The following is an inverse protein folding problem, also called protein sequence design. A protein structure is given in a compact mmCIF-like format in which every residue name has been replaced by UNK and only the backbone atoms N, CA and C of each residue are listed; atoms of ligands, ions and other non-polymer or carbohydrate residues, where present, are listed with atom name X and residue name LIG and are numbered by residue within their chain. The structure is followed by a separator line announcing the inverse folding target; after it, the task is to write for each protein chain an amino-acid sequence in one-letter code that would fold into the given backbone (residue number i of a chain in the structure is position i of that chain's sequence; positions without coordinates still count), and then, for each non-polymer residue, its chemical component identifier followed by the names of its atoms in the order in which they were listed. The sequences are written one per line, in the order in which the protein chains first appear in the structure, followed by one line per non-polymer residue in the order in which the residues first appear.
data_IF_095124586692
#
_entry.id   IF_095124586692
#
_cell.length_a   1.000
_cell.length_b   1.000
_cell.length_c   1.000
_cell.angle_alpha   90.00
_cell.angle_beta   90.00
_cell.angle_gamma   90.00
#
_symmetry.space_group_name_H-M   'P 1'
#
loop_
_entity.id
_entity.type
_entity.pdbx_description
1 polymer ?
#
# COMPACT_ATOMS: atom_id res chain seq x y z
N UNK A 1 -19.22 3.03 19.83
CA UNK A 1 -17.92 3.19 20.00
C UNK A 1 -17.88 3.88 18.88
N UNK A 2 -17.27 5.31 19.41
CA UNK A 2 -16.95 6.51 17.75
C UNK A 2 -15.28 6.42 17.60
N UNK A 3 -15.07 5.94 16.24
CA UNK A 3 -13.98 5.39 15.43
C UNK A 3 -13.47 6.57 14.61
N UNK A 4 -12.39 7.40 14.81
CA UNK A 4 -12.43 7.87 13.30
C UNK A 4 -11.35 7.54 12.48
N UNK A 5 -11.09 7.42 10.93
CA UNK A 5 -10.00 6.83 10.63
C UNK A 5 -10.02 8.54 9.66
N UNK A 6 -8.07 8.87 10.13
CA UNK A 6 -7.79 9.76 8.66
C UNK A 6 -6.82 9.43 7.70
N UNK A 7 -7.49 9.44 6.75
CA UNK A 7 -6.69 9.13 5.48
C UNK A 7 -7.49 8.12 4.75
N UNK A 8 -7.97 8.08 3.49
CA UNK A 8 -9.50 7.58 2.71
C UNK A 8 -8.57 6.66 1.38
N UNK A 9 -6.67 6.99 1.69
CA UNK A 9 -6.03 5.62 0.65
C UNK A 9 -6.52 4.43 0.66
N UNK A 10 -5.29 3.41 0.53
CA UNK A 10 -5.57 1.68 0.86
C UNK A 10 -6.19 1.72 2.10
N UNK A 11 -5.10 1.73 3.25
CA UNK A 11 -5.12 1.47 4.31
C UNK A 11 -6.20 1.78 4.50
N UNK A 12 -6.27 3.36 5.02
CA UNK A 12 -7.96 3.36 5.59
C UNK A 12 -9.14 3.25 5.07
N UNK A 13 -9.54 2.78 3.68
CA UNK A 13 -10.69 1.74 2.89
C UNK A 13 -10.56 0.56 3.89
N UNK A 14 -9.39 0.02 3.40
CA UNK A 14 -9.47 -1.35 3.94
C UNK A 14 -9.62 -1.81 5.40
N UNK A 15 -9.02 -0.04 6.40
CA UNK A 15 -9.76 -0.26 7.38
C UNK A 15 -10.85 -0.34 7.84
N UNK A 16 -11.42 1.11 7.35
CA UNK A 16 -12.66 1.20 7.10
C UNK A 16 -13.78 0.23 6.84
N UNK A 17 -13.65 -0.66 5.84
CA UNK A 17 -14.17 -1.50 5.37
C UNK A 17 -14.73 -2.74 6.63
N UNK A 18 -13.51 -3.34 6.92
CA UNK A 18 -13.12 -4.33 7.82
C UNK A 18 -14.29 -3.91 9.17
N UNK A 19 -14.25 -2.62 9.77
CA UNK A 19 -14.73 -2.19 10.99
C UNK A 19 -16.45 -2.35 10.82
N UNK A 20 -16.77 -1.68 9.58
CA UNK A 20 -17.94 -1.34 8.88
C UNK A 20 -18.91 -2.74 9.15
N UNK A 21 -18.25 -3.72 8.04
CA UNK A 21 -18.62 -5.45 8.52
C UNK A 21 -18.95 -5.86 9.35
N UNK A 22 -17.54 -5.31 10.81
CA UNK A 22 -17.68 -6.24 12.01
C UNK A 22 -17.17 -7.61 11.98
N UNK A 23 -17.01 -8.60 11.26
CA UNK A 23 -16.64 -9.95 11.42
C UNK A 23 -15.81 -10.67 10.16
N UNK A 24 -15.88 -9.93 9.19
CA UNK A 24 -15.24 -10.68 8.07
C UNK A 24 -13.87 -11.41 8.06
N UNK A 25 -12.51 -10.52 9.25
CA UNK A 25 -11.35 -10.45 9.03
C UNK A 25 -11.22 -11.25 10.47
N UNK A 26 -11.93 -11.57 11.23
CA UNK A 26 -11.67 -11.64 12.91
C UNK A 26 -11.74 -13.72 12.38
N UNK A 27 -10.47 -14.24 13.50
CA UNK A 27 -10.60 -15.61 13.17
C UNK A 27 -11.37 -16.32 13.97
N UNK A 28 -12.01 -17.26 13.61
CA UNK A 28 -13.41 -18.18 13.76
C UNK A 28 -13.64 -18.06 15.86
N UNK A 29 -12.26 -17.66 16.18
CA UNK A 29 -12.10 -18.25 17.72
C UNK A 29 -11.77 -16.99 18.73
N UNK A 30 -12.66 -15.72 18.37
CA UNK A 30 -12.99 -14.36 18.96
C UNK A 30 -14.17 -14.16 18.89
N UNK A 31 -15.30 -14.99 17.81
CA UNK A 31 -16.68 -14.91 18.26
C UNK A 31 -17.68 -14.45 19.31
N UNK A 32 -17.05 -14.66 20.53
CA UNK A 32 -17.61 -14.82 22.06
C UNK A 32 -17.87 -13.23 22.60
N UNK A 33 -17.74 -12.38 22.03
CA UNK A 33 -18.16 -10.86 22.71
C UNK A 33 -19.26 -10.43 22.05
N UNK A 34 -19.93 -9.73 22.94
CA UNK A 34 -21.27 -9.01 22.44
C UNK A 34 -20.61 -7.82 21.72
N UNK A 35 -20.87 -7.32 20.25
CA UNK A 35 -20.41 -6.65 19.70
C UNK A 35 -21.06 -5.44 20.24
N UNK A 36 -20.29 -3.97 20.57
CA UNK A 36 -20.82 -3.27 20.65
C UNK A 36 -20.43 -2.76 19.29
N UNK A 37 -21.75 -1.77 18.85
CA UNK A 37 -22.65 -1.11 17.91
C UNK A 37 -21.23 0.17 17.17
N UNK A 38 -20.09 0.15 16.04
CA UNK A 38 -19.31 1.47 15.85
C UNK A 38 -19.49 2.03 14.89
N UNK A 39 -19.34 3.73 15.61
CA UNK A 39 -19.52 4.55 14.52
C UNK A 39 -18.24 5.06 13.47
N UNK A 40 -18.39 4.86 12.74
CA UNK A 40 -16.96 5.22 11.89
C UNK A 40 -16.89 6.86 10.97
N UNK A 41 -16.27 7.71 11.24
CA UNK A 41 -15.86 8.63 10.24
C UNK A 41 -14.58 8.88 9.78
N UNK A 42 -14.79 9.08 8.59
CA UNK A 42 -13.60 8.51 7.44
C UNK A 42 -13.05 9.61 6.64
N UNK A 43 -12.14 10.23 7.49
CA UNK A 43 -11.68 12.03 6.93
C UNK A 43 -10.82 11.26 5.73
N UNK A 44 -11.07 12.52 4.48
CA UNK A 44 -9.68 12.64 3.58
C UNK A 44 -9.67 13.99 2.90
N UNK A 45 -8.90 14.52 2.85
CA UNK A 45 -8.66 15.72 2.38
C UNK A 45 -8.78 15.93 0.58
N UNK A 46 -8.97 14.57 0.22
CA UNK A 46 -8.89 14.06 -1.24
C UNK A 46 -9.90 14.11 -1.51
N UNK A 47 -10.85 14.41 -2.83
CA UNK A 47 -12.03 13.21 -2.90
C UNK A 47 -12.69 11.68 -2.44
N UNK A 48 -13.70 11.29 -3.17
CA UNK A 48 -13.73 10.07 -3.01
C UNK A 48 -13.04 9.13 -3.65
N UNK A 49 -12.68 9.81 -5.18
CA UNK A 49 -11.39 9.00 -5.71
C UNK A 49 -10.31 9.02 -5.47
N UNK A 50 -9.76 9.15 -4.69
CA UNK A 50 -8.23 9.18 -3.88
C UNK A 50 -6.90 9.37 -4.84
N UNK A 51 -7.13 10.43 -6.15
CA UNK A 51 -6.56 10.79 -7.21
C UNK A 51 -5.26 10.80 -6.77
N UNK A 52 -5.30 11.89 -5.99
CA UNK A 52 -3.73 12.19 -4.82
C UNK A 52 -3.43 11.38 -3.61
N UNK A 53 -3.66 9.91 -3.99
CA UNK A 53 -3.08 9.34 -2.73
C UNK A 53 -1.63 8.36 -3.52
N UNK A 54 -1.25 7.83 -2.70
CA UNK A 54 0.43 7.12 -3.40
C UNK A 54 -0.36 5.53 -3.93
N UNK A 55 -1.56 5.18 -3.29
CA UNK A 55 -2.01 4.17 -3.94
C UNK A 55 -2.46 4.44 -5.38
N UNK A 56 -3.41 5.40 -5.60
CA UNK A 56 -3.51 5.16 -7.30
C UNK A 56 -2.69 5.47 -7.98
N UNK A 57 -1.28 6.28 -7.47
CA UNK A 57 0.24 6.21 -8.37
C UNK A 57 0.71 5.19 -8.20
N UNK A 58 0.49 4.05 -7.26
CA UNK A 58 1.52 2.56 -7.76
C UNK A 58 1.34 1.90 -8.64
N UNK A 59 1.70 0.95 -9.11
CA UNK A 59 1.29 -0.05 -9.94
C UNK A 59 0.87 -1.26 -9.36
N UNK A 60 0.70 -1.38 -8.19
CA UNK A 60 0.17 -2.78 -7.49
C UNK A 60 0.64 -3.96 -7.81
N UNK A 61 2.42 -3.89 -8.20
CA UNK A 61 3.06 -5.22 -8.11
C UNK A 61 2.63 -5.99 -6.69
N UNK A 62 2.87 -7.42 -6.50
CA UNK A 62 2.87 -8.12 -5.81
C UNK A 62 4.04 -9.10 -6.19
N UNK A 63 5.21 -8.42 -5.50
CA UNK A 63 6.28 -8.81 -6.36
C UNK A 63 7.56 -9.36 -4.94
N UNK A 64 7.40 -9.86 -3.65
CA UNK A 64 7.93 -10.16 -3.07
C UNK A 64 9.76 -10.38 -3.11
N UNK A 65 9.90 -11.92 -4.01
CA UNK A 65 11.18 -11.58 -4.00
C UNK A 65 12.25 -10.54 -5.07
N UNK A 66 11.18 -9.97 -5.78
CA UNK A 66 11.84 -9.12 -6.93
C UNK A 66 12.04 -7.80 -6.44
N UNK A 67 11.62 -8.20 -5.10
CA UNK A 67 11.94 -6.64 -4.10
C UNK A 67 13.25 -6.62 -3.18
N UNK A 68 13.68 -8.23 -3.22
CA UNK A 68 14.63 -8.52 -1.97
C UNK A 68 15.76 -7.80 -1.44
N UNK A 69 16.13 -7.36 -2.82
CA UNK A 69 17.71 -6.14 -2.79
C UNK A 69 17.59 -4.83 -2.09
N UNK A 70 15.90 -4.91 -1.98
CA UNK A 70 15.74 -3.15 -1.82
C UNK A 70 14.80 -3.29 -0.63
N UNK A 71 14.98 -4.38 -0.03
CA UNK A 71 13.90 -4.42 1.36
C UNK A 71 14.94 -5.30 2.35
N UNK A 72 14.28 -5.37 3.70
CA UNK A 72 14.53 -6.14 4.70
C UNK A 72 13.81 -7.52 4.33
N UNK A 73 14.17 -8.70 4.89
CA UNK A 73 13.45 -10.05 4.40
C UNK A 73 12.30 -10.03 5.19
N UNK A 74 11.75 -9.14 6.66
CA UNK A 74 10.63 -9.18 6.72
C UNK A 74 9.39 -8.82 6.11
N UNK A 75 9.85 -7.40 5.10
CA UNK A 75 8.60 -7.05 4.21
C UNK A 75 8.64 -8.50 2.90
N UNK A 76 9.66 -9.21 2.31
CA UNK A 76 9.56 -10.39 1.99
C UNK A 76 8.37 -11.17 2.49
N UNK A 77 9.09 -11.91 3.88
CA UNK A 77 7.94 -12.97 4.51
C UNK A 77 6.47 -11.89 4.63
N UNK A 78 6.08 -10.41 4.91
CA UNK A 78 4.80 -10.44 4.54
C UNK A 78 4.27 -10.22 3.78
N UNK A 79 4.70 -10.07 2.34
CA UNK A 79 4.50 -10.00 1.05
C UNK A 79 3.96 -11.40 0.72
N UNK A 80 4.75 -12.65 0.84
CA UNK A 80 3.94 -13.69 0.72
C UNK A 80 2.63 -14.26 1.04
N UNK A 81 3.14 -13.77 2.80
CA UNK A 81 1.45 -14.10 4.15
C UNK A 81 0.64 -13.12 2.91
N UNK A 82 0.92 -11.77 2.63
CA UNK A 82 0.03 -10.87 2.14
C UNK A 82 -0.57 -11.45 0.66
N UNK A 83 0.05 -12.33 -0.48
CA UNK A 83 -0.20 -13.09 -1.41
C UNK A 83 -1.79 -14.14 -1.19
N UNK A 84 -1.57 -14.83 -0.08
CA UNK A 84 -2.20 -15.19 0.65
C UNK A 84 -3.48 -14.88 1.05
N UNK A 85 -3.16 -13.56 1.31
CA UNK A 85 -4.69 -12.92 2.13
C UNK A 85 -5.56 -12.68 1.08
N UNK A 86 -4.92 -11.63 -0.03
CA UNK A 86 -5.41 -10.98 -0.52
C UNK A 86 -6.36 -11.62 -1.45
N UNK A 87 -6.39 -13.26 -2.29
CA UNK A 87 -7.86 -13.75 -2.62
C UNK A 87 -9.15 -13.76 -1.87
N UNK A 88 -8.80 -13.83 -0.46
CA UNK A 88 -9.97 -13.33 0.30
C UNK A 88 -10.58 -12.13 0.69
N UNK A 89 -9.52 -11.10 0.36
CA UNK A 89 -10.40 -9.98 0.19
C UNK A 89 -11.37 -9.18 -0.48
N UNK A 90 -10.70 -9.70 -2.00
CA UNK A 90 -11.34 -9.52 -2.57
C UNK A 90 -12.02 -10.13 -3.76
N UNK A 91 -12.65 -11.55 -3.61
CA UNK A 91 -13.50 -12.26 -3.37
C UNK A 91 -14.78 -11.62 -2.31
N UNK A 92 -14.61 -10.99 -1.46
CA UNK A 92 -15.24 -10.43 -0.21
C UNK A 92 -15.72 -8.96 -0.91
N UNK A 93 -15.10 -8.53 -2.09
CA UNK A 93 -15.56 -7.02 -2.32
C UNK A 93 -17.02 -7.96 -3.96
N UNK A 94 -18.00 -7.03 -4.47
CA UNK A 94 -18.98 -7.21 -5.23
C UNK A 94 -18.18 -6.81 -6.22
N UNK A 95 -17.13 -5.70 -6.84
CA UNK A 95 -16.52 -5.44 -8.07
C UNK A 95 -15.51 -6.03 -8.33
N UNK A 96 -15.48 -6.83 -9.73
CA UNK A 96 -14.38 -7.40 -10.13
C UNK A 96 -13.00 -6.60 -10.01
N UNK A 97 -12.05 -7.04 -8.94
CA UNK A 97 -10.76 -6.30 -9.46
C UNK A 97 -9.80 -7.42 -9.98
N UNK A 98 -8.41 -6.87 -11.14
CA UNK A 98 -7.86 -7.60 -11.24
C UNK A 98 -6.85 -8.19 -10.16
N UNK A 99 -6.47 -9.15 -10.25
CA UNK A 99 -5.48 -10.20 -9.61
C UNK A 99 -5.11 -11.08 -10.17
N UNK A 100 -3.96 -11.21 -10.49
CA UNK A 100 -2.73 -12.06 -11.30
C UNK A 100 -1.74 -12.21 -10.60
N UNK A 101 -1.82 -13.75 -10.48
CA UNK A 101 -0.44 -14.35 -9.48
C UNK A 101 0.04 -15.81 -10.55
N UNK A 102 0.55 -15.14 -11.56
CA UNK A 102 0.71 -16.35 -12.87
C UNK A 102 2.40 -16.04 -12.70
N UNK A 103 3.30 -15.08 -11.88
CA UNK A 103 4.65 -15.03 -11.68
C UNK A 103 4.92 -13.57 -12.36
N UNK A 104 6.10 -13.28 -12.34
CA UNK A 104 6.74 -12.50 -12.87
C UNK A 104 8.18 -12.45 -12.81
N UNK A 105 8.51 -11.89 -14.27
CA UNK A 105 9.61 -12.05 -15.20
C UNK A 105 10.87 -10.99 -14.76
N UNK A 106 11.95 -11.45 -14.46
CA UNK A 106 13.47 -10.67 -14.33
C UNK A 106 14.28 -10.41 -15.28
N UNK A 107 14.10 -9.71 -16.16
CA UNK A 107 15.28 -9.61 -17.51
C UNK A 107 16.65 -8.66 -17.09
N UNK A 108 17.58 -9.09 -17.81
CA UNK A 108 18.96 -8.22 -18.01
C UNK A 108 19.65 -7.83 -19.08
N UNK A 109 19.95 -6.54 -19.50
CA UNK A 109 20.79 -6.72 -20.87
C UNK A 109 21.90 -7.12 -20.49
N UNK A 110 22.52 -7.58 -21.47
CA UNK A 110 24.13 -8.41 -21.33
C UNK A 110 25.18 -8.13 -20.96
N UNK A 111 25.60 -6.52 -20.69
CA UNK A 111 26.37 -5.61 -19.74
C UNK A 111 25.82 -6.08 -18.67
N UNK A 112 24.44 -6.03 -18.07
CA UNK A 112 24.13 -5.72 -16.39
C UNK A 112 24.03 -7.39 -16.42
N UNK A 113 24.65 -8.88 -16.77
CA UNK A 113 24.59 -9.97 -16.53
C UNK A 113 24.99 -10.11 -15.06
N UNK A 114 26.17 -9.36 -14.97
CA UNK A 114 26.69 -9.80 -13.32
C UNK A 114 25.73 -9.53 -12.39
N UNK A 115 25.19 -8.03 -12.66
CA UNK A 115 23.94 -7.89 -11.09
C UNK A 115 22.95 -9.05 -11.29
N UNK A 116 22.56 -9.18 -12.94
CA UNK A 116 21.43 -10.32 -12.73
C UNK A 116 21.94 -11.88 -11.80
N UNK A 117 23.46 -12.22 -11.73
CA UNK A 117 24.16 -13.28 -11.28
C UNK A 117 23.79 -13.62 -10.41
N UNK A 118 24.50 -11.96 -9.67
CA UNK A 118 24.30 -11.71 -7.81
C UNK A 118 23.02 -11.71 -7.67
N UNK A 119 22.11 -11.50 -8.25
CA UNK A 119 20.47 -11.07 -7.73
C UNK A 119 20.09 -12.41 -7.59
N UNK A 120 20.56 -13.88 -8.73
CA UNK A 120 20.11 -15.15 -8.80
C UNK A 120 20.59 -15.68 -7.31
N UNK A 121 22.03 -15.77 -7.07
CA UNK A 121 22.62 -15.67 -6.06
C UNK A 121 22.19 -15.48 -4.81
N UNK A 122 21.81 -14.38 -4.83
CA UNK A 122 21.02 -13.63 -3.67
C UNK A 122 19.92 -14.71 -2.96
N UNK A 123 18.88 -14.46 -4.41
CA UNK A 123 17.57 -15.72 -4.02
C UNK A 123 18.19 -17.14 -3.48
N UNK A 124 18.86 -17.80 -3.49
CA UNK A 124 19.14 -18.92 -3.70
C UNK A 124 20.12 -19.52 -2.41
N UNK A 125 20.17 -18.07 -1.98
CA UNK A 125 20.69 -18.03 -0.85
C UNK A 125 19.81 -17.91 0.56
N UNK A 126 19.39 -16.89 0.36
CA UNK A 126 18.25 -16.09 1.50
C UNK A 126 17.25 -16.86 1.40
N UNK A 127 16.00 -17.09 0.33
CA UNK A 127 15.15 -17.38 0.01
C UNK A 127 14.98 -19.14 -0.69
N UNK A 128 15.93 -19.94 -0.43
CA UNK A 128 15.58 -21.58 -0.57
C UNK A 128 14.53 -22.25 -0.81
N UNK A 129 13.83 -21.74 0.09
CA UNK A 129 12.03 -21.96 0.43
C UNK A 129 11.16 -21.49 -0.93
N UNK A 130 11.29 -20.69 -2.07
CA UNK A 130 10.88 -20.13 -2.41
C UNK A 130 11.15 -20.65 -4.35
N UNK A 131 9.99 -21.05 -4.54
CA UNK A 131 10.25 -21.60 -6.21
C UNK A 131 10.90 -20.25 -6.86
N UNK A 132 11.99 -20.17 -7.95
CA UNK A 132 12.66 -19.59 -8.87
C UNK A 132 13.06 -20.13 -10.00
N UNK A 133 12.53 -20.16 -11.11
CA UNK A 133 13.20 -20.71 -12.33
C UNK A 133 14.08 -19.76 -13.74
N UNK A 134 15.34 -19.93 -13.56
CA UNK A 134 16.15 -19.14 -14.56
C UNK A 134 15.45 -20.08 -16.22
N UNK A 135 15.48 -18.97 -16.97
CA UNK A 135 15.25 -19.57 -18.01
C UNK A 135 16.01 -19.21 -19.20
N UNK A 136 16.26 -20.40 -20.32
CA UNK A 136 17.11 -19.80 -21.39
C UNK A 136 15.96 -18.87 -22.19
N UNK A 137 16.25 -18.66 -23.55
CA UNK A 137 15.68 -17.95 -24.27
C UNK A 137 14.63 -18.65 -25.27
N UNK A 138 15.03 -20.28 -24.73
CA UNK A 138 13.87 -20.87 -25.88
C UNK A 138 12.95 -21.12 -24.67
N UNK A 139 13.03 -21.09 -23.44
CA UNK A 139 11.72 -21.02 -22.36
C UNK A 139 11.01 -19.75 -22.11
N UNK A 140 12.49 -18.81 -22.28
CA UNK A 140 11.98 -17.38 -22.07
C UNK A 140 10.64 -17.06 -23.43
N UNK A 141 10.85 -17.52 -24.95
CA UNK A 141 10.06 -17.77 -25.77
C UNK A 141 8.83 -18.00 -25.64
N UNK A 142 8.78 -19.41 -25.25
CA UNK A 142 7.44 -19.83 -24.56
C UNK A 142 6.48 -19.67 -23.62
N UNK A 143 7.13 -18.80 -22.30
CA UNK A 143 6.09 -18.38 -21.40
C UNK A 143 5.81 -16.77 -21.67
N UNK A 144 6.73 -16.06 -22.42
CA UNK A 144 6.92 -14.61 -22.84
C UNK A 144 7.22 -14.78 -24.20
N UNK A 145 6.54 -14.86 -25.44
CA UNK A 145 7.34 -14.38 -26.54
C UNK A 145 7.66 -13.19 -26.54
N UNK A 146 7.31 -12.17 -26.85
CA UNK A 146 8.07 -10.97 -26.89
C UNK A 146 8.59 -10.05 -25.98
N UNK A 147 8.84 -10.89 -24.81
CA UNK A 147 10.19 -10.67 -23.95
C UNK A 147 11.68 -11.48 -24.80
N UNK A 148 11.16 -12.60 -24.67
CA UNK A 148 12.05 -13.72 -25.64
C UNK A 148 12.94 -13.30 -26.78
N UNK A 149 12.03 -12.70 -27.93
CA UNK A 149 12.73 -11.68 -28.83
C UNK A 149 13.95 -10.93 -28.46
N UNK A 150 13.79 -10.47 -27.32
CA UNK A 150 14.70 -9.48 -27.24
C UNK A 150 15.74 -9.80 -25.88
N UNK A 151 15.84 -10.78 -25.30
CA UNK A 151 16.33 -11.22 -24.32
C UNK A 151 16.58 -12.85 -24.52
N UNK A 152 18.29 -13.03 -23.99
CA UNK A 152 19.26 -14.41 -23.97
C UNK A 152 18.35 -15.37 -22.46
N UNK A 153 17.73 -14.74 -21.68
CA UNK A 153 17.92 -15.07 -20.33
C UNK A 153 16.98 -14.81 -19.52
N UNK A 154 15.91 -14.95 -18.84
CA UNK A 154 15.49 -14.55 -17.80
C UNK A 154 15.34 -14.85 -16.22
N UNK A 155 14.30 -14.69 -15.17
CA UNK A 155 14.34 -15.33 -14.15
C UNK A 155 12.76 -15.01 -13.97
N UNK A 156 12.24 -16.35 -13.99
CA UNK A 156 10.82 -16.70 -13.51
C UNK A 156 10.04 -16.59 -12.47
N UNK A 157 9.96 -15.76 -11.83
CA UNK A 157 9.66 -15.83 -9.91
C UNK A 157 7.84 -16.08 -9.71
N UNK A 158 7.50 -17.61 -10.10
CA UNK A 158 6.06 -18.21 -10.35
C UNK A 158 5.08 -17.80 -9.20
N UNK A 159 5.61 -17.55 -7.87
CA UNK A 159 4.70 -17.27 -6.64
C UNK A 159 4.30 -15.53 -7.31
N UNK A 160 4.46 -15.08 -7.95
CA UNK A 160 4.54 -12.99 -7.82
C UNK A 160 3.67 -12.98 -8.68
N UNK A 161 3.01 -11.42 -8.65
CA UNK A 161 1.87 -10.87 -9.52
C UNK A 161 1.90 -9.62 -9.66
N UNK A 162 0.53 -9.21 -9.66
CA UNK A 162 -0.05 -8.04 -9.52
C UNK A 162 -1.53 -7.65 -9.10
N UNK A 163 -1.98 -6.68 -8.44
CA UNK A 163 -3.57 -6.31 -8.58
C UNK A 163 -3.73 -5.13 -9.09
N UNK A 164 -4.55 -4.49 -9.93
CA UNK A 164 -5.44 -3.37 -10.42
C UNK A 164 -5.64 -2.64 -9.33
N UNK A 165 -4.41 -1.80 -9.02
CA UNK A 165 -4.47 -0.57 -8.16
C UNK A 165 -5.81 0.30 -7.97
N UNK A 166 -6.14 1.09 -8.85
CA UNK A 166 -6.93 2.10 -8.87
C UNK A 166 -8.66 1.43 -9.24
N UNK A 167 -8.75 -0.12 -9.95
CA UNK A 167 -9.93 -0.54 -9.35
C UNK A 167 -9.85 -1.01 -8.07
N UNK A 168 -9.11 -1.77 -7.39
CA UNK A 168 -9.58 -1.68 -6.11
C UNK A 168 -10.07 -0.46 -5.24
N UNK A 169 -9.32 0.31 -5.50
CA UNK A 169 -9.74 1.58 -4.71
C UNK A 169 -10.97 2.16 -5.03
N UNK A 170 -11.70 1.86 -6.59
CA UNK A 170 -13.07 2.25 -7.08
C UNK A 170 -13.98 1.05 -6.18
N UNK A 171 -13.57 -0.29 -6.36
CA UNK A 171 -14.30 -1.34 -5.71
C UNK A 171 -14.62 -1.25 -4.27
N UNK A 172 -13.27 -0.75 -3.37
CA UNK A 172 -13.46 -0.37 -1.91
C UNK A 172 -14.44 0.76 -1.83
N UNK A 173 -14.31 2.03 -2.43
CA UNK A 173 -15.23 2.84 -2.67
C UNK A 173 -16.64 2.30 -2.45
N UNK A 174 -17.24 1.79 -3.78
CA UNK A 174 -18.60 1.29 -3.87
C UNK A 174 -18.77 -0.19 -2.57
N UNK A 175 -17.96 -1.18 -2.59
CA UNK A 175 -18.28 -1.42 -1.04
C UNK A 175 -18.63 -0.79 -0.03
N UNK A 176 -18.13 0.02 0.47
CA UNK A 176 -18.04 1.31 1.65
C UNK A 176 -19.25 2.13 1.46
N UNK A 177 -19.36 2.27 0.38
CA UNK A 177 -20.80 2.97 -0.16
C UNK A 177 -22.38 1.81 0.43
N UNK A 178 -22.46 0.89 -0.43
CA UNK A 178 -23.23 -0.25 -0.04
C UNK A 178 -23.48 -0.70 1.29
N UNK A 179 -22.08 -1.26 1.87
CA UNK A 179 -22.38 -1.94 3.20
C UNK A 179 -22.58 -0.59 4.19
N UNK A 180 -22.79 0.77 4.28
CA UNK A 180 -23.16 1.54 4.88
C UNK A 180 -24.76 1.92 4.86
N UNK A 181 -25.53 1.26 3.82
CA UNK A 181 -26.45 1.19 2.89
C UNK A 181 -27.27 0.33 3.78
N UNK A 182 -26.91 -1.12 3.70
CA UNK A 182 -27.01 -2.28 4.32
C UNK A 182 -26.90 -2.63 5.27
N UNK A 183 -25.78 -2.02 6.47
CA UNK A 183 -25.64 -2.84 7.44
C UNK A 183 -26.28 -3.67 8.25
N UNK A 184 -26.39 -5.12 8.36
CA UNK A 184 -26.52 -6.02 9.53
C UNK A 184 -26.16 -5.69 10.62
N UNK A 185 -24.79 -5.73 10.65
CA UNK A 185 -24.11 -5.29 11.48
C UNK A 185 -24.54 -3.87 12.74
N UNK A 186 -25.59 -2.92 12.66
CA UNK A 186 -25.84 -1.66 13.18
C UNK A 186 -24.29 -0.63 12.92
N UNK A 187 -23.37 -1.37 12.39
CA UNK A 187 -22.44 -0.16 12.28
C UNK A 187 -22.89 0.81 11.07
N UNK A 188 -22.17 2.00 11.10
CA UNK A 188 -22.46 3.08 11.04
C UNK A 188 -21.24 3.75 10.04
N UNK A 189 -21.33 4.11 8.83
CA UNK A 189 -20.24 5.03 8.20
C UNK A 189 -20.66 6.26 8.27
N UNK A 190 -19.89 7.46 8.13
CA UNK A 190 -19.85 8.57 7.77
C UNK A 190 -18.31 8.90 7.01
N UNK A 191 -18.48 9.43 5.66
CA UNK A 191 -17.27 9.66 5.07
C UNK A 191 -17.36 10.77 4.56
N UNK A 192 -16.16 11.74 5.71
CA UNK A 192 -16.46 13.20 4.86
C UNK A 192 -14.98 13.14 4.01
N UNK A 193 -15.03 13.38 2.82
CA UNK A 193 -13.93 13.69 1.65
C UNK A 193 -14.07 15.26 1.85
N UNK A 194 -12.88 15.37 0.64
CA UNK A 194 -12.83 17.35 0.58
C UNK A 194 -12.48 17.70 2.47
N UNK A 195 -11.91 17.03 3.20
CA UNK A 195 -12.11 17.78 4.54
C UNK A 195 -10.46 17.38 5.43
N UNK A 196 -9.91 18.41 5.58
CA UNK A 196 -8.40 18.32 5.98
C UNK A 196 -8.43 18.51 7.63
N UNK A 197 -8.04 17.26 8.45
CA UNK A 197 -7.85 17.12 9.40
C UNK A 197 -6.70 18.42 9.82
N UNK A 198 -6.58 19.39 10.80
CA UNK A 198 -5.90 20.03 11.00
C UNK A 198 -4.98 19.81 12.71
N UNK A 199 -5.93 19.02 13.34
CA UNK A 199 -5.30 18.40 14.85
C UNK A 199 -6.11 17.16 15.27
N UNK A 200 -5.34 16.58 16.26
CA UNK A 200 -5.41 14.88 16.89
C UNK A 200 -5.06 15.51 18.24
N UNK A 201 -6.21 15.71 19.24
CA UNK A 201 -5.65 16.29 20.27
C UNK A 201 -5.99 15.39 21.55
N UNK A 202 -5.57 14.97 21.88
CA UNK A 202 -5.80 14.11 23.67
C UNK A 202 -6.06 14.71 24.24
N UNK A 203 -7.39 14.28 25.03
CA UNK A 203 -7.75 14.73 26.25
C UNK A 203 -7.42 13.83 27.38
N UNK A 204 -6.57 13.94 28.39
CA UNK A 204 -6.09 13.38 29.71
C UNK A 204 -7.15 13.83 30.70
N UNK A 205 -8.35 12.96 30.79
CA UNK A 205 -8.81 13.09 31.86
C UNK A 205 -8.24 12.67 33.70
N UNK A 206 -7.96 14.13 34.15
CA UNK A 206 -7.35 14.45 35.52
C UNK A 206 -7.97 13.48 36.59
N UNK A 207 -8.99 12.45 36.45
CA UNK A 207 -9.86 11.82 37.20
C UNK A 207 -8.59 10.34 37.57
N UNK A 208 -8.50 10.61 38.87
CA UNK A 208 -7.47 8.85 39.34
C UNK A 208 -8.47 8.02 38.68
N UNK A 209 -8.09 7.37 38.15
CA UNK A 209 -8.70 6.13 38.24
C UNK A 209 -9.43 5.38 36.94
N UNK A 210 -9.81 6.57 35.56
CA UNK A 210 -10.48 6.09 34.28
C UNK A 210 -9.02 6.06 33.28
N UNK A 211 -9.65 4.83 32.48
CA UNK A 211 -8.56 4.66 30.99
C UNK A 211 -9.18 5.09 30.06
N UNK A 212 -10.26 6.32 30.37
CA UNK A 212 -10.84 6.87 29.12
C UNK A 212 -10.14 8.23 28.35
N UNK A 213 -9.14 7.33 27.60
CA UNK A 213 -8.33 8.68 27.04
C UNK A 213 -9.43 8.88 25.45
N UNK A 214 -9.97 9.81 24.87
CA UNK A 214 -11.09 10.24 23.98
C UNK A 214 -9.34 11.14 23.12
N UNK A 215 -9.97 11.26 22.53
CA UNK A 215 -9.12 12.16 20.89
C UNK A 215 -10.19 12.96 20.34
N UNK A 216 -10.22 14.74 20.39
CA UNK A 216 -10.28 15.33 19.66
C UNK A 216 -9.89 15.68 18.30
N UNK A 217 -10.68 15.72 17.01
CA UNK A 217 -10.16 15.83 15.63
C UNK A 217 -10.74 17.27 15.17
N UNK A 218 -9.88 18.34 15.17
CA UNK A 218 -10.47 19.68 14.43
C UNK A 218 -9.75 19.46 13.29
N UNK A 219 -10.44 19.65 12.57
CA UNK A 219 -10.89 19.83 10.67
C UNK A 219 -11.52 20.78 10.14
N UNK A 220 -11.01 20.93 8.58
CA UNK A 220 -11.74 22.02 7.70
C UNK A 220 -12.61 21.21 7.01
N UNK A 221 -13.83 21.66 7.16
CA UNK A 221 -14.98 21.29 5.75
C UNK A 221 -15.60 22.52 5.48
N UNK A 222 -15.74 22.28 4.25
CA UNK A 222 -16.49 23.50 3.52
C UNK A 222 -15.62 25.06 3.50
N UNK A 223 -14.70 25.25 3.98
CA UNK A 223 -14.14 26.34 4.94
C UNK A 223 -14.34 26.77 6.34
N UNK A 224 -14.73 25.83 6.92
CA UNK A 224 -15.30 25.91 8.46
C UNK A 224 -14.41 25.04 9.21
N UNK A 225 -13.97 25.51 10.28
CA UNK A 225 -13.38 24.99 11.46
C UNK A 225 -14.39 24.36 12.49
N UNK A 226 -14.31 22.66 12.49
CA UNK A 226 -15.12 21.63 12.90
C UNK A 226 -13.91 21.00 14.01
N UNK A 227 -15.01 20.35 14.94
CA UNK A 227 -14.46 19.21 15.75
C UNK A 227 -15.14 18.86 16.61
N UNK A 228 -15.07 17.39 16.57
CA UNK A 228 -15.55 15.79 17.30
C UNK A 228 -14.55 15.26 17.76
N UNK A 229 -15.13 14.70 18.53
CA UNK A 229 -14.70 13.82 20.03
C UNK A 229 -14.81 12.50 19.60
N UNK A 230 -13.97 11.44 19.72
CA UNK A 230 -13.98 10.37 19.09
C UNK A 230 -13.03 8.98 20.06
N UNK A 231 -13.75 7.74 20.52
CA UNK A 231 -13.10 6.94 21.32
C UNK A 231 -11.55 6.30 20.96
N UNK A 232 -11.45 6.34 19.61
CA UNK A 232 -10.10 5.79 19.20
C UNK A 232 -10.33 7.11 17.78
N UNK A 233 -8.96 6.37 17.54
CA UNK A 233 -8.42 7.60 16.20
C UNK A 233 -7.39 6.47 15.16
N UNK A 234 -7.66 6.45 14.09
CA UNK A 234 -6.51 5.55 13.64
C UNK A 234 -6.11 6.40 12.22
N UNK A 235 -4.82 7.12 12.33
CA UNK A 235 -4.32 7.61 11.58
C UNK A 235 -3.59 7.24 10.19
N UNK A 236 -3.73 7.22 8.96
CA UNK A 236 -3.89 6.43 8.28
C UNK A 236 -3.17 7.91 6.79
N UNK A 237 -2.98 9.05 7.32
CA UNK A 237 -2.26 9.74 6.02
C UNK A 237 -1.43 9.78 5.31
N UNK A 238 -0.50 8.37 4.98
CA UNK A 238 0.88 8.78 4.61
C UNK A 238 1.66 9.86 4.82
N UNK A 239 1.55 10.28 3.68
CA UNK A 239 2.66 12.05 3.81
C UNK A 239 2.30 13.03 4.76
N UNK A 240 0.59 12.75 4.86
CA UNK A 240 0.12 13.63 5.31
C UNK A 240 0.19 13.83 6.79
N UNK A 241 1.18 12.55 7.63
CA UNK A 241 1.74 12.85 9.18
C UNK A 241 3.22 12.83 9.10
N UNK A 242 3.92 13.40 7.83
CA UNK A 242 5.31 14.09 8.19
C UNK A 242 4.82 15.21 8.70
N UNK A 243 5.97 16.00 9.42
CA UNK A 243 6.38 16.97 10.33
C UNK A 243 6.35 18.21 9.46
N UNK A 244 6.05 18.13 7.82
CA UNK A 244 6.61 19.13 7.31
C UNK A 244 5.10 19.87 6.68
N UNK A 245 4.06 18.62 7.03
CA UNK A 245 2.69 18.60 6.16
C UNK A 245 1.67 18.42 7.48
N UNK A 246 2.34 18.11 8.17
CA UNK A 246 1.09 18.13 9.59
C UNK A 246 1.88 18.90 10.87
N UNK A 247 0.80 19.65 11.08
CA UNK A 247 1.00 20.83 12.53
C UNK A 247 1.36 20.10 13.61
N UNK A 248 1.92 20.74 14.71
CA UNK A 248 1.69 20.28 15.62
C UNK A 248 0.97 19.49 16.37
N UNK A 249 0.06 19.71 16.46
CA UNK A 249 -1.68 19.08 16.98
C UNK A 249 -2.20 18.31 15.98
N UNK A 250 -1.72 17.68 15.40
CA UNK A 250 -1.89 16.64 14.32
C UNK A 250 -1.12 15.41 14.80
N UNK A 251 -0.53 14.57 15.80
CA UNK A 251 0.20 14.35 15.92
C UNK A 251 1.53 13.80 15.17
N UNK A 252 2.52 14.30 14.01
CA UNK A 252 3.10 14.16 13.48
C UNK A 252 4.19 13.06 13.77
N UNK A 253 4.55 12.46 12.95
CA UNK A 253 5.45 10.98 12.55
C UNK A 253 6.72 12.03 12.44
N UNK A 254 7.82 12.08 13.48
CA UNK A 254 9.11 13.09 12.99
C UNK A 254 9.94 12.46 11.89
N UNK A 255 10.35 10.89 12.16
CA UNK A 255 11.44 10.28 11.22
C UNK A 255 10.78 9.99 9.85
N UNK A 256 9.15 9.96 9.83
CA UNK A 256 8.76 10.44 8.57
C UNK A 256 8.91 11.20 7.58
N UNK A 257 9.72 10.57 6.25
CA UNK A 257 10.25 10.95 4.99
C UNK A 257 9.08 10.78 3.61
N UNK A 258 9.02 12.20 2.60
CA UNK A 258 8.25 11.69 1.34
C UNK A 258 9.59 11.07 0.43
N UNK A 259 9.10 10.22 -0.10
CA UNK A 259 9.92 9.60 -1.48
C UNK A 259 9.38 9.80 -2.98
N UNK A 260 9.63 10.96 -3.77
CA UNK A 260 8.90 11.27 -4.69
C UNK A 260 9.21 9.78 -5.81
N UNK A 261 7.75 9.15 -6.31
CA UNK A 261 7.98 8.37 -7.38
C UNK A 261 7.01 8.45 -8.68
N UNK A 262 7.42 8.43 -9.99
CA UNK A 262 6.93 8.82 -11.28
C UNK A 262 6.70 7.44 -12.00
N UNK A 263 5.73 7.68 -12.61
CA UNK A 263 5.17 6.38 -13.53
C UNK A 263 4.48 6.76 -15.05
N UNK A 264 4.30 6.41 -15.69
CA UNK A 264 3.58 6.23 -17.26
C UNK A 264 2.46 5.73 -16.90
N UNK A 265 1.52 5.57 -17.43
CA UNK A 265 0.59 4.94 -17.74
C UNK A 265 0.41 4.53 -19.68
N UNK A 266 0.61 4.01 -20.14
CA UNK A 266 0.69 3.33 -21.57
C UNK A 266 0.10 3.35 -22.17
N UNK A 267 -0.69 3.24 -23.31
CA UNK A 267 -1.64 2.61 -24.25
C UNK A 267 -0.97 1.73 -25.47
N UNK A 268 -0.62 0.51 -25.22
CA UNK A 268 0.05 -0.16 -26.37
C UNK A 268 -0.27 -1.26 -27.13
N UNK A 269 -1.69 -1.43 -27.79
CA UNK A 269 -2.50 -2.27 -27.76
C UNK A 269 -1.78 -3.59 -28.80
N UNK A 270 -0.41 -3.19 -29.49
CA UNK A 270 -0.26 -4.47 -30.33
C UNK A 270 1.36 -4.85 -29.40
N UNK A 271 1.42 -4.56 -28.12
CA UNK A 271 2.37 -5.19 -27.13
C UNK A 271 1.36 -6.11 -26.46
N UNK A 272 2.30 -7.69 -26.79
CA UNK A 272 1.67 -8.66 -25.87
C UNK A 272 2.53 -9.08 -24.79
N UNK A 273 2.39 -8.11 -23.59
CA UNK A 273 3.12 -9.23 -22.28
C UNK A 273 2.22 -9.64 -21.50
N UNK A 274 1.60 -10.37 -20.60
CA UNK A 274 1.04 -11.33 -19.76
C UNK A 274 1.42 -10.47 -18.26
N UNK A 275 2.63 -10.62 -18.25
CA UNK A 275 2.50 -10.50 -16.62
C UNK A 275 3.52 -9.68 -16.41
N UNK A 276 3.87 -8.97 -14.97
CA UNK A 276 4.76 -8.06 -14.89
C UNK A 276 6.23 -8.26 -14.97
N UNK A 277 7.04 -7.32 -15.73
CA UNK A 277 8.44 -7.57 -16.11
C UNK A 277 9.38 -6.41 -15.62
N UNK A 278 10.17 -6.71 -14.53
CA UNK A 278 11.38 -6.44 -14.24
C UNK A 278 12.79 -6.01 -14.87
N UNK A 279 12.91 -4.93 -15.41
CA UNK A 279 14.23 -4.39 -15.72
C UNK A 279 15.82 -4.41 -15.06
N UNK A 280 16.57 -5.32 -14.72
CA UNK A 280 17.49 -4.86 -13.72
C UNK A 280 18.25 -4.14 -14.66
N UNK A 281 18.51 -3.21 -14.21
CA UNK A 281 19.49 -2.15 -14.73
C UNK A 281 20.24 -1.31 -13.21
N UNK A 282 21.45 -0.61 -13.38
CA UNK A 282 22.24 -0.59 -12.13
C UNK A 282 22.09 1.06 -11.52
N UNK A 283 21.20 1.29 -12.81
CA UNK A 283 20.80 3.01 -12.09
C UNK A 283 19.47 3.41 -11.49
N UNK A 284 18.59 2.33 -11.92
CA UNK A 284 17.19 2.44 -11.66
C UNK A 284 16.52 0.96 -12.13
N UNK A 285 15.24 0.73 -11.08
CA UNK A 285 14.52 -0.26 -11.25
C UNK A 285 12.97 -0.38 -12.51
N UNK A 286 13.47 -1.11 -13.47
CA UNK A 286 12.32 0.12 -14.06
C UNK A 286 11.53 -1.82 -14.07
N UNK A 287 10.26 -1.64 -14.10
CA UNK A 287 8.61 -2.47 -14.24
C UNK A 287 7.94 -1.93 -15.17
N UNK A 288 7.71 -3.32 -16.30
CA UNK A 288 6.71 -3.18 -16.96
C UNK A 288 5.04 -4.30 -16.36
N UNK A 289 4.22 -3.36 -15.86
CA UNK A 289 3.10 -4.07 -15.09
C UNK A 289 2.02 -3.94 -16.38
N UNK A 290 1.58 -5.02 -17.38
CA UNK A 290 0.20 -5.37 -17.80
C UNK A 290 -0.84 -5.31 -17.12
N UNK A 291 -2.09 -4.40 -17.50
CA UNK A 291 -2.98 -4.35 -16.79
C UNK A 291 -4.24 -4.47 -17.90
N UNK A 292 -5.54 -4.27 -17.95
CA UNK A 292 -6.54 -4.84 -19.19
C UNK A 292 -5.94 -4.22 -20.26
N UNK A 293 -6.55 -4.84 -21.42
CA UNK A 293 -6.33 -4.43 -23.13
C UNK A 293 -5.41 -3.51 -23.45
N UNK A 294 -4.06 -3.91 -23.32
CA UNK A 294 -2.98 -2.95 -24.13
C UNK A 294 -2.37 -1.72 -22.98
N UNK A 295 -3.20 -1.35 -22.19
CA UNK A 295 -2.88 -0.72 -21.07
C UNK A 295 -1.48 -1.61 -19.96
N UNK A 296 -0.41 -0.49 -19.96
CA UNK A 296 0.76 -0.68 -19.19
C UNK A 296 1.09 -0.03 -18.35
N UNK A 297 1.11 0.13 -16.77
CA UNK A 297 2.10 0.60 -16.10
C UNK A 297 3.95 0.46 -15.89
N UNK A 298 4.10 1.74 -16.41
CA UNK A 298 5.84 1.41 -16.62
C UNK A 298 6.35 2.73 -15.60
N UNK A 299 6.94 2.54 -14.75
CA UNK A 299 7.85 3.20 -13.81
C UNK A 299 9.02 2.06 -12.87
N UNK A 300 9.65 2.30 -11.21
CA UNK A 300 9.58 4.01 -11.50
C UNK A 300 10.49 4.97 -11.20
N UNK A 301 10.58 5.91 -10.93
CA UNK A 301 11.68 6.99 -10.17
C UNK A 301 11.54 6.36 -8.70
N UNK A 302 12.62 6.82 -8.21
CA UNK A 302 12.67 6.89 -6.70
C UNK A 302 13.22 8.11 -6.37
N UNK A 303 13.14 8.97 -5.88
CA UNK A 303 14.07 10.18 -5.63
C UNK A 303 13.59 10.63 -4.39
N UNK A 304 14.58 11.33 -3.38
CA UNK A 304 14.44 11.75 -1.71
C UNK A 304 13.82 13.15 -2.10
N UNK A 305 12.64 13.17 -2.16
CA UNK A 305 11.95 14.66 -2.27
C UNK A 305 10.48 14.31 -1.91
N UNK A 306 9.96 15.11 -1.38
CA UNK A 306 8.74 15.41 -1.06
C UNK A 306 7.85 16.76 -2.54
N UNK A 307 8.47 16.82 -3.23
CA UNK A 307 8.27 17.63 -4.49
C UNK A 307 6.87 16.63 -5.46
N UNK A 308 5.72 17.00 -5.26
CA UNK A 308 4.93 15.87 -6.16
C UNK A 308 4.42 17.26 -7.34
N UNK A 309 4.79 17.84 -7.58
CA UNK A 309 5.21 18.54 -9.09
C UNK A 309 4.90 17.81 -10.57
N UNK A 310 4.81 18.04 -11.62
CA UNK A 310 4.59 17.12 -12.61
C UNK A 310 6.04 16.36 -13.15
N UNK A 311 5.90 15.27 -13.52
CA UNK A 311 7.18 14.58 -14.07
C UNK A 311 8.63 15.82 -15.19
N UNK A 312 9.59 15.65 -14.67
CA UNK A 312 10.58 16.11 -15.22
C UNK A 312 10.66 14.82 -16.68
N UNK A 313 11.26 16.07 -17.27
CA UNK A 313 11.56 15.54 -18.90
C UNK A 313 12.65 14.63 -18.77
N UNK A 314 13.81 14.60 -17.95
CA UNK A 314 14.70 13.47 -17.56
C UNK A 314 14.30 12.45 -17.10
N UNK A 315 13.43 12.33 -16.15
CA UNK A 315 12.43 11.01 -15.44
C UNK A 315 11.65 10.50 -16.71
N UNK A 316 11.21 11.45 -18.05
CA UNK A 316 10.32 10.57 -18.81
C UNK A 316 11.25 9.64 -19.75
N UNK A 317 12.38 10.81 -20.10
CA UNK A 317 13.07 10.08 -20.95
C UNK A 317 14.01 8.41 -20.53
N UNK A 318 14.44 8.97 -19.18
CA UNK A 318 14.45 7.51 -18.26
C UNK A 318 13.72 5.89 -18.58
N UNK A 319 12.54 6.51 -18.09
CA UNK A 319 11.66 5.60 -17.89
C UNK A 319 11.42 4.85 -19.14
N UNK A 320 10.81 5.74 -20.45
CA UNK A 320 10.12 5.66 -21.63
C UNK A 320 11.16 5.09 -22.54
N UNK A 321 12.92 5.40 -22.29
CA UNK A 321 14.09 4.79 -22.83
C UNK A 321 14.14 3.48 -22.67
N UNK A 322 13.96 3.07 -20.90
CA UNK A 322 13.85 1.79 -20.76
C UNK A 322 12.79 0.52 -21.14
N UNK A 323 11.48 1.23 -21.21
CA UNK A 323 10.44 0.68 -21.82
C UNK A 323 10.97 0.11 -23.32
N UNK A 324 11.32 0.91 -24.01
CA UNK A 324 11.63 0.86 -25.09
C UNK A 324 12.76 -0.18 -25.00
N UNK A 325 13.71 0.06 -24.71
CA UNK A 325 14.63 -1.37 -24.77
C UNK A 325 14.61 -2.83 -24.35
N UNK A 326 13.04 -2.85 -23.60
CA UNK A 326 12.51 -3.92 -23.20
C UNK A 326 11.73 -4.64 -24.25
N UNK A 327 10.64 -3.67 -24.88
CA UNK A 327 10.30 -4.33 -25.86
C UNK A 327 10.25 -3.19 -27.35
N UNK A 328 10.21 -2.85 -28.29
CA UNK A 328 9.89 -1.91 -29.68
C UNK A 328 8.84 -1.42 -29.77
N UNK A 329 8.19 -2.47 -29.38
CA UNK A 329 6.50 -1.95 -29.74
C UNK A 329 6.57 -0.61 -28.56
N UNK A 330 6.62 -0.59 -27.65
CA UNK A 330 6.51 0.81 -26.66
C UNK A 330 6.94 2.11 -27.38
N UNK A 331 7.95 2.47 -28.23
CA UNK A 331 8.15 3.45 -29.26
C UNK A 331 6.88 4.24 -29.65
N UNK A 332 5.65 3.47 -30.37
CA UNK A 332 4.52 3.99 -30.98
C UNK A 332 3.43 3.55 -29.64
N UNK A 333 3.35 3.56 -28.67
CA UNK A 333 2.98 3.91 -27.24
C UNK A 333 1.94 5.05 -26.98
N UNK A 334 0.89 5.41 -27.34
CA UNK A 334 0.54 6.30 -26.33
C UNK A 334 0.53 6.69 -25.05
N UNK A 335 1.24 7.93 -24.49
CA UNK A 335 0.97 8.12 -23.30
C UNK A 335 -0.70 8.78 -23.02
N UNK A 336 -1.00 7.87 -22.51
CA UNK A 336 -2.33 7.93 -21.90
C UNK A 336 -2.36 9.11 -20.23
N UNK A 337 -1.44 8.68 -19.51
CA UNK A 337 -0.88 9.39 -18.05
C UNK A 337 0.52 9.41 -17.71
N UNK A 338 1.26 10.64 -17.45
CA UNK A 338 2.08 10.26 -16.23
C UNK A 338 1.62 10.70 -14.51
N UNK A 339 2.45 10.31 -13.98
CA UNK A 339 1.56 10.18 -12.37
C UNK A 339 2.91 10.71 -12.10
N UNK A 340 3.02 11.51 -10.93
CA UNK A 340 3.99 12.04 -9.91
C UNK A 340 3.43 12.14 -8.13
N UNK A 341 3.96 11.25 -7.78
CA UNK A 341 3.20 11.34 -6.26
C UNK A 341 4.32 10.72 -5.25
N UNK A 342 4.16 10.86 -3.41
CA UNK A 342 4.82 11.03 -2.69
C UNK A 342 4.80 9.91 -2.17
N UNK A 343 5.44 8.91 -1.91
CA UNK A 343 5.52 7.70 -1.11
C UNK A 343 6.12 7.96 0.48
N UNK A 344 5.25 7.52 1.55
CA UNK A 344 5.48 7.86 3.05
C UNK A 344 6.32 6.88 3.36
N UNK A 345 7.45 7.35 3.54
CA UNK A 345 8.56 6.53 4.34
C UNK A 345 9.27 6.59 5.43
N UNK A 346 9.80 5.77 6.67
CA UNK A 346 10.45 6.21 7.29
C UNK A 346 11.82 6.06 7.59
N UNK A 347 12.60 6.65 7.99
CA UNK A 347 14.45 6.80 7.71
C UNK A 347 14.98 4.94 7.30
N UNK A 348 14.15 4.28 7.99
CA UNK A 348 14.83 2.85 7.87
C UNK A 348 14.22 1.96 6.86
N UNK A 349 13.08 2.48 5.92
CA UNK A 349 12.49 2.14 5.20
C UNK A 349 10.90 1.04 5.14
N UNK A 350 11.36 0.83 6.84
CA UNK A 350 10.13 -0.16 7.59
C UNK A 350 8.72 0.65 7.65
N UNK A 351 7.97 -0.58 7.79
CA UNK A 351 6.44 0.18 7.76
C UNK A 351 6.34 0.34 9.40
N UNK A 352 6.12 1.07 10.24
CA UNK A 352 5.31 0.63 11.64
C UNK A 352 3.73 1.41 11.85
N UNK A 353 3.55 0.48 13.09
CA UNK A 353 2.73 1.11 13.36
C UNK A 353 2.71 1.39 14.90
N UNK A 354 2.39 2.49 15.50
CA UNK A 354 2.51 3.36 16.47
C UNK A 354 1.13 3.39 17.59
N UNK A 355 1.18 3.19 18.57
CA UNK A 355 0.39 3.43 19.11
C UNK A 355 0.11 4.10 21.03
N UNK A 356 -0.85 5.00 21.30
CA UNK A 356 -0.43 5.70 21.96
C UNK A 356 -1.80 6.14 22.81
N UNK A 357 -2.48 5.31 23.80
CA UNK A 357 -3.72 5.40 23.96
C UNK A 357 -4.90 5.52 23.36
N UNK A 358 -5.64 6.18 23.21
CA UNK A 358 -6.63 6.40 21.76
C UNK A 358 -6.34 6.88 20.34
N UNK A 359 -4.69 6.58 20.20
CA UNK A 359 -4.29 6.95 18.86
C UNK A 359 -3.64 5.83 18.67
N UNK A 360 -4.08 5.37 17.37
CA UNK A 360 -3.50 4.03 16.33
C UNK A 360 -2.91 4.69 14.99
N UNK A 361 -1.22 4.99 14.81
CA UNK A 361 -0.77 5.45 13.66
C UNK A 361 -0.19 4.53 12.42
N UNK A 362 -0.42 4.33 11.33
CA UNK A 362 0.00 3.17 10.72
C UNK A 362 0.47 4.27 9.03
N UNK A 363 2.01 3.74 9.02
CA UNK A 363 2.50 4.66 8.24
C UNK A 363 4.00 4.09 7.61
N UNK A 364 4.26 4.56 6.49
CA UNK A 364 6.06 4.17 6.19
C UNK A 364 5.88 2.72 5.33
N UNK A 365 4.77 2.58 5.07
CA UNK A 365 4.39 1.54 3.65
C UNK A 365 5.81 1.45 2.25
N UNK A 366 5.78 3.08 2.30
CA UNK A 366 7.06 2.97 1.05
C UNK A 366 6.30 2.64 -0.30
N UNK A 367 7.37 2.10 -0.92
CA UNK A 367 6.73 1.16 -2.33
C UNK A 367 5.95 -0.14 -2.34
N UNK A 368 6.08 -0.23 -0.89
CA UNK A 368 5.57 -1.70 -0.82
C UNK A 368 4.07 -1.66 -0.19
N UNK A 369 3.23 -1.04 -0.74
CA UNK A 369 2.26 -0.77 0.48
C UNK A 369 0.99 -1.90 -0.31
N UNK A 370 0.52 -2.29 -1.23
CA UNK A 370 0.05 -3.53 -2.11
C UNK A 370 0.58 -4.50 -1.98
N UNK A 371 1.75 -4.91 -1.87
CA UNK A 371 2.57 -5.69 -1.03
C UNK A 371 2.14 -6.25 0.31
N UNK A 372 2.00 -5.13 1.27
CA UNK A 372 2.34 -5.72 2.64
C UNK A 372 0.53 -5.02 3.16
N UNK A 373 -0.14 -4.86 2.37
CA UNK A 373 -1.38 -4.01 3.14
C UNK A 373 -2.74 -4.99 4.01
N UNK A 374 -2.26 -6.39 3.25
CA UNK A 374 -3.31 -7.37 4.00
C UNK A 374 -2.66 -7.55 5.82
N UNK A 375 -1.43 -7.96 5.51
CA UNK A 375 -1.36 -8.39 6.70
C UNK A 375 -0.91 -7.18 7.87
N UNK A 376 -0.46 -5.82 7.09
CA UNK A 376 -0.76 -4.35 7.86
C UNK A 376 -2.32 -4.36 8.81
N UNK A 377 -3.53 -4.49 7.77
CA UNK A 377 -4.58 -4.48 8.12
C UNK A 377 -4.71 -5.55 9.38
N UNK A 378 -4.20 -6.59 9.33
CA UNK A 378 -4.54 -7.98 10.28
C UNK A 378 -3.85 -7.35 11.78
N UNK A 379 -2.82 -6.52 11.28
CA UNK A 379 -2.22 -5.85 12.14
C UNK A 379 -2.92 -5.03 12.98
N UNK A 380 -3.20 -3.89 12.66
CA UNK A 380 -4.37 -3.21 13.06
C UNK A 380 -5.71 -3.46 13.34
N UNK A 381 -6.52 -4.31 12.97
CA UNK A 381 -7.13 -5.09 13.61
C UNK A 381 -7.10 -5.62 14.73
N UNK A 382 -6.33 -6.24 14.81
CA UNK A 382 -5.91 -7.05 16.09
C UNK A 382 -5.93 -5.77 17.40
N UNK A 383 -5.40 -4.98 17.37
CA UNK A 383 -4.98 -3.79 18.21
C UNK A 383 -5.96 -3.12 18.52
N UNK A 384 -7.00 -2.58 17.01
CA UNK A 384 -7.92 -2.07 17.37
C UNK A 384 -9.33 -3.10 18.73
N UNK A 385 -9.29 -4.33 18.34
CA UNK A 385 -10.12 -5.59 18.86
C UNK A 385 -9.60 -5.21 20.32
N UNK A 386 -8.21 -5.59 20.76
CA UNK A 386 -7.53 -5.33 22.02
C UNK A 386 -8.14 -4.39 22.55
N UNK A 387 -8.41 -2.90 21.91
CA UNK A 387 -9.16 -1.67 22.59
C UNK A 387 -10.12 -1.53 22.68
N UNK A 388 -10.70 -2.25 21.73
CA UNK A 388 -12.69 -2.64 21.91
C UNK A 388 -12.50 -3.53 23.04
N UNK A 389 -12.12 -4.34 23.74
CA UNK A 389 -12.50 -5.58 24.41
C UNK A 389 -11.40 -5.27 25.65
N UNK A 390 -10.72 -4.34 25.63
CA UNK A 390 -9.87 -4.21 26.73
C UNK A 390 -9.34 -5.04 26.80
N UNK A 391 -8.50 -6.08 26.05
CA UNK A 391 -7.46 -7.50 26.26
C UNK A 391 -6.03 -6.79 25.65
N UNK A 392 -5.28 -7.83 26.39
CA UNK A 392 -3.88 -7.74 25.84
C UNK A 392 -3.10 -8.73 24.73
N UNK A 393 -4.00 -9.10 24.12
CA UNK A 393 -4.20 -10.15 22.62
C UNK A 393 -2.88 -9.91 22.29
N UNK A 394 -2.22 -11.10 22.02
CA UNK A 394 -0.53 -11.33 20.85
C UNK A 394 -1.06 -10.85 19.61
N UNK A 395 -0.12 -10.16 19.17
CA UNK A 395 -0.82 -9.48 18.14
C UNK A 395 -0.23 -10.37 16.47
N UNK A 396 -0.68 -10.34 15.38
CA UNK A 396 -0.59 -11.73 14.82
C UNK A 396 0.41 -11.84 13.97
N UNK A 397 1.35 -10.47 13.69
CA UNK A 397 2.52 -10.19 13.00
C UNK A 397 3.46 -9.34 13.68
N UNK A 398 3.66 -9.65 14.63
CA UNK A 398 4.45 -8.50 15.84
C UNK A 398 6.32 -9.26 15.37
N UNK A 399 6.49 -10.34 15.13
CA UNK A 399 7.37 -11.14 14.07
C UNK A 399 8.28 -10.10 13.44
N UNK A 400 7.00 -9.75 12.35
CA UNK A 400 7.62 -8.91 10.80
C UNK A 400 7.25 -7.45 11.37
N UNK A 401 5.86 -7.38 11.90
CA UNK A 401 5.77 -5.90 11.81
C UNK A 401 6.44 -5.07 13.00
N UNK A 402 7.05 -4.55 13.45
CA UNK A 402 7.43 -3.53 14.27
C UNK A 402 5.66 -2.66 14.76
N UNK A 403 5.24 -3.28 16.27
CA UNK A 403 4.61 -2.05 16.60
C UNK A 403 5.28 -1.69 17.81
N UNK A 404 5.09 -0.44 18.24
CA UNK A 404 5.82 0.58 19.35
C UNK A 404 4.46 1.16 19.91
N UNK A 405 4.38 0.89 20.99
CA UNK A 405 3.40 1.57 22.36
C UNK A 405 4.90 3.10 22.60
N UNK A 406 4.17 4.65 21.84
CA UNK A 406 4.92 5.26 22.26
C UNK A 406 4.87 6.08 23.62
N UNK A 407 5.99 6.01 24.57
CA UNK A 407 6.34 6.34 25.86
C UNK A 407 5.83 8.18 25.58
N UNK A 408 5.71 8.79 26.85
CA UNK A 408 5.31 10.14 26.87
C UNK A 408 6.46 10.98 27.11
N UNK A 409 7.14 11.46 26.29
CA UNK A 409 8.41 12.34 26.09
C UNK A 409 7.70 13.39 27.52
N UNK A 410 8.47 13.29 28.60
CA UNK A 410 7.92 14.15 29.57
C UNK A 410 9.14 15.70 29.37
N UNK A 411 8.00 16.74 28.82
CA UNK A 411 8.19 17.70 28.58
C UNK A 411 8.99 18.61 29.79
#
# INVERSE_FOLDING_TARGET
MNIAIVGAGLMGRLVALSLLRGDQLRDKKLRQSQSQSVTITLFDKDNKLAHNSAAYAAAGLLTPLGESLHCEPNIVSMGFESLRLWPTLLDSLDEHTIFQQTGAIMVSHEQDKGDYQRFIKHLKNNYPEHALHTLSRAELLKLEPEIGRSFNQGLYLPQEGQIGNRRLLVALRKQLEKENKHTSSGNKLNWLSECQVIGIEGEIKNEINTTDETRTISYLHGGDKQCQRFDLVIDCRGTGATSKNSQRDCAPLSDLRSVRGELFQLFAPDVHISRPVRLMHPRYQLYIAPKQKGFYVVGATEIESDDDSPMTVRSAMELLSAAYSVHPGFAEANIRQHVSQCRPAFSDNQPKITHKGSLIQVNGLFRHGFLIAPVVLRQVLALVNNRINNTNDNLPYSDYLRTEQRQEEMI
#
